data_IF_765187188112
#
_entry.id   IF_765187188112
#
_cell.length_a   1.000
_cell.length_b   1.000
_cell.length_c   1.000
_cell.angle_alpha   90.00
_cell.angle_beta   90.00
_cell.angle_gamma   90.00
#
_symmetry.space_group_name_H-M   'P 1'
#
loop_
_entity.id
_entity.type
_entity.pdbx_description
1 polymer ?
#
# COMPACT_ATOMS: atom_id res chain seq x y z
N UNK A 1 -5.22 -5.09 -2.62
CA UNK A 1 -6.05 -4.38 -2.68
C UNK A 1 -6.69 -4.42 -1.33
N UNK A 2 -7.01 -2.73 -0.77
CA UNK A 2 -7.68 -2.83 1.09
C UNK A 2 -8.13 -1.66 1.01
N UNK A 3 -8.25 -1.60 2.14
CA UNK A 3 -9.07 0.08 2.61
C UNK A 3 -8.27 0.59 3.58
N UNK A 4 -7.94 1.80 3.02
CA UNK A 4 -7.29 2.90 4.09
C UNK A 4 -7.98 3.11 5.28
N UNK A 5 -7.72 2.41 6.34
CA UNK A 5 -8.15 2.90 7.47
C UNK A 5 -8.29 4.25 8.43
N UNK A 6 -6.83 4.40 8.26
CA UNK A 6 -6.00 5.36 9.20
C UNK A 6 -5.07 6.32 8.05
N UNK A 7 -4.97 7.42 8.68
CA UNK A 7 -3.38 8.13 8.07
C UNK A 7 -4.04 8.02 6.71
N UNK A 8 -2.56 8.43 5.91
CA UNK A 8 -2.59 8.64 4.62
C UNK A 8 -1.23 7.78 3.83
N UNK A 9 -1.91 7.18 2.74
CA UNK A 9 -0.50 6.05 2.03
C UNK A 9 -0.20 6.57 0.92
N UNK A 10 1.02 6.69 0.53
CA UNK A 10 1.65 7.41 -0.81
C UNK A 10 2.59 6.31 -1.45
N UNK A 11 2.61 6.49 -2.49
CA UNK A 11 3.52 5.81 -3.08
C UNK A 11 5.36 6.08 -2.27
N UNK A 12 6.37 5.04 -2.88
CA UNK A 12 7.48 5.26 -2.01
C UNK A 12 7.61 5.17 -0.67
N UNK A 13 6.70 5.20 0.48
CA UNK A 13 6.45 5.02 1.85
C UNK A 13 7.35 3.47 2.20
N UNK A 14 8.37 3.64 3.05
CA UNK A 14 8.20 2.46 3.49
C UNK A 14 7.17 1.08 4.80
N UNK A 15 6.90 0.67 4.29
CA UNK A 15 5.61 -0.61 4.89
C UNK A 15 6.08 -1.55 5.97
N UNK A 16 5.62 -1.89 6.70
CA UNK A 16 5.69 -2.98 7.60
C UNK A 16 4.27 -4.06 7.22
N UNK A 17 3.89 -5.20 7.28
CA UNK A 17 3.36 -6.17 7.20
C UNK A 17 2.91 -6.82 8.19
N UNK A 18 2.37 -7.18 8.97
CA UNK A 18 1.26 -7.95 10.25
C UNK A 18 1.02 -9.22 9.25
N UNK A 19 1.44 -10.75 9.64
CA UNK A 19 1.87 -10.64 11.35
C UNK A 19 3.46 -11.18 11.47
N UNK A 20 3.79 -11.00 9.97
CA UNK A 20 5.83 -11.16 9.68
C UNK A 20 6.38 -10.22 10.43
N UNK A 21 5.57 -8.96 10.50
CA UNK A 21 6.44 -7.86 10.56
C UNK A 21 7.52 -7.72 9.04
N UNK A 22 7.38 -7.94 8.29
CA UNK A 22 7.91 -7.77 6.45
C UNK A 22 7.78 -6.88 6.60
N UNK A 23 9.44 -5.96 6.31
CA UNK A 23 9.39 -4.45 6.12
C UNK A 23 10.11 -4.06 4.39
N UNK A 24 9.16 -2.89 3.58
CA UNK A 24 9.26 -3.13 2.54
C UNK A 24 8.82 -1.87 2.20
N UNK A 25 8.94 -1.42 0.26
CA UNK A 25 9.09 -0.02 -0.04
C UNK A 25 7.64 -0.02 -1.17
N UNK A 26 6.91 0.18 -0.88
CA UNK A 26 5.38 0.47 -1.45
C UNK A 26 5.76 1.64 -2.70
N UNK A 27 5.63 0.98 -4.06
CA UNK A 27 5.83 1.56 -5.35
C UNK A 27 4.88 2.24 -5.65
N UNK A 28 3.16 1.75 -5.72
CA UNK A 28 2.50 3.00 -6.18
C UNK A 28 0.79 2.43 -5.41
N UNK A 29 0.10 3.32 -5.22
CA UNK A 29 -0.82 2.97 -4.73
C UNK A 29 -1.58 3.39 -5.99
N UNK A 30 -2.91 2.68 -6.30
CA UNK A 30 -3.97 2.21 -7.40
C UNK A 30 -4.94 2.57 -7.12
N UNK A 31 -6.10 3.12 -7.88
CA UNK A 31 -7.64 3.00 -7.31
C UNK A 31 -8.64 2.99 -8.76
N UNK A 32 -9.03 2.05 -9.41
CA UNK A 32 -9.93 1.77 -10.59
C UNK A 32 -8.85 1.76 -11.50
N UNK A 33 -7.58 1.69 -11.93
CA UNK A 33 -6.62 1.57 -12.69
C UNK A 33 -5.99 3.25 -12.75
N UNK A 34 -5.76 4.00 -12.34
CA UNK A 34 -5.50 4.74 -12.12
C UNK A 34 -4.38 4.98 -10.71
N UNK A 35 -3.08 5.62 -10.77
CA UNK A 35 -2.21 5.90 -10.28
C UNK A 35 -2.19 7.02 -9.49
N UNK A 36 -2.59 7.47 -7.97
CA UNK A 36 -2.90 8.51 -6.93
C UNK A 36 -1.13 8.92 -6.61
N UNK A 37 -1.48 10.01 -6.52
CA UNK A 37 -0.38 10.32 -5.57
C UNK A 37 -0.19 10.28 -3.78
N UNK A 38 -1.88 9.83 -3.40
CA UNK A 38 -1.93 9.54 -2.03
C UNK A 38 -3.44 8.69 -1.83
N UNK A 39 -3.64 8.37 -0.83
CA UNK A 39 -5.14 7.78 -0.82
C UNK A 39 -5.15 7.87 0.80
N UNK A 40 -6.22 8.21 1.63
CA UNK A 40 -6.97 8.57 2.67
C UNK A 40 -7.81 7.83 3.05
N UNK A 41 -8.19 7.97 3.89
CA UNK A 41 -8.99 6.96 4.96
C UNK A 41 -10.32 6.79 4.60
N UNK A 42 -10.94 5.66 4.22
CA UNK A 42 -12.05 5.37 3.07
C UNK A 42 -11.79 4.89 1.88
N UNK A 43 -10.83 5.49 1.36
CA UNK A 43 -10.42 4.49 -0.19
C UNK A 43 -10.19 2.88 -0.42
N UNK A 44 -10.37 2.99 -0.98
CA UNK A 44 -9.92 1.87 -1.70
C UNK A 44 -9.37 1.51 -2.59
N UNK A 45 -7.89 0.86 -2.18
CA UNK A 45 -7.14 1.13 -3.29
C UNK A 45 -6.23 -0.39 -3.41
N UNK A 46 -5.67 -0.73 -5.08
CA UNK A 46 -4.59 -1.69 -4.98
C UNK A 46 -3.35 -0.67 -4.61
N UNK A 47 -2.39 -1.12 -3.46
CA UNK A 47 -1.21 -1.53 -3.51
C UNK A 47 0.02 -2.35 -3.59
N UNK A 48 0.92 -1.72 -4.70
CA UNK A 48 1.75 -2.99 -5.04
C UNK A 48 3.21 -2.21 -4.25
N UNK A 49 4.00 -3.40 -3.85
CA UNK A 49 4.94 -3.84 -2.94
C UNK A 49 6.22 -4.67 -3.53
N UNK A 50 7.19 -4.52 -3.94
CA UNK A 50 8.12 -5.39 -4.33
C UNK A 50 8.62 -5.92 -2.98
N UNK A 51 9.32 -7.65 -3.55
CA UNK A 51 10.07 -8.46 -2.67
C UNK A 51 9.18 -9.02 -1.51
N UNK A 52 7.71 -9.07 -1.78
CA UNK A 52 6.86 -10.02 -0.40
C UNK A 52 6.47 -11.27 -0.97
N UNK A 53 7.35 -12.07 -1.22
CA UNK A 53 7.46 -13.62 -1.64
C UNK A 53 7.03 -14.49 -0.56
N UNK A 54 5.69 -14.90 -0.42
CA UNK A 54 5.86 -16.04 0.43
C UNK A 54 6.33 -16.89 -0.17
N UNK A 55 7.34 -17.77 -0.48
CA UNK A 55 7.27 -18.77 -0.89
C UNK A 55 6.95 -20.63 0.20
#
# INVERSE_FOLDING_TARGET
>A
VGRVETGVLQPGMIITFAPCNLTTEGKSVEMHHEALQEAVPGDYVGFNVKNVSLK
#
